data_IF_541666060325
#
_entry.id   IF_541666060325
#
_cell.length_a   1.000
_cell.length_b   1.000
_cell.length_c   1.000
_cell.angle_alpha   90.00
_cell.angle_beta   90.00
_cell.angle_gamma   90.00
#
_symmetry.space_group_name_H-M   'P 1'
#
loop_
_entity.id
_entity.type
_entity.pdbx_description
1 polymer ?
#
# COMPACT_ATOMS: atom_id res chain seq x y z
N UNK A 1 -20.96 4.78 21.25
CA UNK A 1 -20.15 3.93 21.17
C UNK A 1 -20.38 3.30 19.93
N UNK A 2 -20.86 3.53 18.63
CA UNK A 2 -21.36 2.68 17.74
C UNK A 2 -20.73 3.27 16.14
N UNK A 3 -20.07 4.73 16.54
CA UNK A 3 -20.08 4.72 15.03
C UNK A 3 -18.70 4.54 14.61
N UNK A 4 -17.97 3.51 15.41
CA UNK A 4 -16.70 3.27 14.67
C UNK A 4 -16.54 1.62 14.14
N UNK A 5 -17.66 1.09 14.49
CA UNK A 5 -17.99 -0.66 14.08
C UNK A 5 -18.58 -0.27 12.83
N UNK A 6 -20.03 1.02 12.57
CA UNK A 6 -20.75 1.09 10.70
C UNK A 6 -19.34 1.43 9.88
N UNK A 7 -18.39 1.98 10.15
CA UNK A 7 -17.43 2.42 9.20
C UNK A 7 -16.61 1.12 8.87
N UNK A 8 -16.35 0.33 9.77
CA UNK A 8 -15.33 -1.00 9.09
C UNK A 8 -15.96 -1.64 8.54
N UNK A 9 -17.43 -1.77 8.81
CA UNK A 9 -18.15 -2.88 7.73
C UNK A 9 -18.42 -2.45 6.47
N UNK A 10 -18.21 -0.90 6.27
CA UNK A 10 -18.02 -0.52 5.15
C UNK A 10 -17.15 -0.98 4.39
N UNK A 11 -15.98 -0.89 4.84
CA UNK A 11 -14.76 -0.93 3.64
C UNK A 11 -14.33 -2.68 3.51
N UNK A 12 -15.27 -3.49 4.58
CA UNK A 12 -15.29 -4.86 4.40
C UNK A 12 -15.83 -5.35 2.93
N UNK A 13 -16.34 -4.57 1.92
CA UNK A 13 -17.18 -5.33 0.39
C UNK A 13 -16.77 -4.27 -0.53
N UNK A 14 -15.77 -3.21 -0.26
CA UNK A 14 -16.18 -3.02 -2.06
C UNK A 14 -15.02 -1.65 -2.14
N UNK A 15 -13.42 -1.66 -1.56
CA UNK A 15 -12.50 -0.80 -1.93
C UNK A 15 -11.46 -1.56 -2.23
N UNK A 16 -11.44 -1.91 -3.83
CA UNK A 16 -10.30 -2.39 -4.59
C UNK A 16 -8.90 -1.28 -4.34
N UNK A 17 -8.07 -1.40 -3.31
CA UNK A 17 -7.27 -0.16 -3.01
C UNK A 17 -6.47 0.02 -4.41
N UNK A 18 -6.49 1.39 -4.68
CA UNK A 18 -6.06 2.31 -6.09
C UNK A 18 -5.02 2.53 -6.03
N UNK A 19 -3.64 2.50 -6.44
CA UNK A 19 -2.36 3.53 -6.51
C UNK A 19 -2.38 4.06 -7.73
N UNK A 20 -2.42 5.36 -7.71
CA UNK A 20 -2.38 6.37 -8.70
C UNK A 20 -0.98 6.99 -9.05
N UNK A 21 -0.77 7.06 -10.46
CA UNK A 21 0.50 7.07 -10.83
C UNK A 21 -0.22 8.47 -12.27
N UNK A 22 0.45 9.49 -11.80
CA UNK A 22 -0.20 10.64 -12.64
C UNK A 22 1.56 10.90 -13.48
N UNK A 23 0.62 11.25 -14.67
CA UNK A 23 2.13 11.30 -16.06
C UNK A 23 2.47 12.71 -15.91
N UNK A 24 3.49 13.05 -16.73
CA UNK A 24 3.97 12.17 -17.79
C UNK A 24 4.77 11.16 -17.28
N UNK A 25 4.89 9.79 -18.09
CA UNK A 25 5.52 8.52 -17.99
C UNK A 25 7.26 8.49 -18.54
N UNK A 26 7.54 10.17 -18.55
CA UNK A 26 8.85 10.38 -19.43
C UNK A 26 9.65 10.38 -18.64
N UNK A 27 8.92 10.59 -17.31
CA UNK A 27 9.94 10.45 -16.45
C UNK A 27 9.79 9.70 -14.96
N UNK A 28 10.42 9.53 -14.14
CA UNK A 28 10.16 9.04 -12.71
C UNK A 28 9.23 9.36 -11.70
N UNK A 29 7.91 8.98 -11.84
CA UNK A 29 6.27 8.95 -11.17
C UNK A 29 6.82 8.41 -9.67
N UNK A 30 6.45 9.26 -8.13
CA UNK A 30 6.49 8.69 -7.20
C UNK A 30 5.15 8.86 -7.08
N UNK A 31 4.74 7.77 -5.87
CA UNK A 31 2.97 7.30 -5.60
C UNK A 31 3.37 6.99 -4.10
N UNK A 32 2.87 7.34 -3.14
CA UNK A 32 2.71 7.50 -1.59
C UNK A 32 1.82 7.02 -0.87
N UNK A 33 2.24 5.43 -0.82
CA UNK A 33 1.69 4.43 0.19
C UNK A 33 1.48 4.98 1.76
N UNK A 34 0.18 4.89 2.35
CA UNK A 34 0.41 5.32 4.20
C UNK A 34 0.20 4.27 4.44
N UNK A 35 1.28 3.09 5.21
CA UNK A 35 0.48 2.38 6.56
C UNK A 35 0.32 2.64 7.43
N UNK A 36 -0.40 2.39 8.49
CA UNK A 36 -0.52 2.89 9.53
C UNK A 36 -0.76 1.64 10.53
N UNK A 37 -0.23 1.51 12.16
CA UNK A 37 0.06 0.55 12.60
C UNK A 37 -1.20 0.99 13.78
N UNK A 38 -2.25 0.00 13.46
CA UNK A 38 -3.01 0.77 14.47
C UNK A 38 -3.62 0.22 16.07
N UNK A 39 -2.11 -0.96 15.81
CA UNK A 39 -2.58 -2.04 16.97
C UNK A 39 -1.11 -1.43 18.54
N UNK A 40 -1.73 -2.64 19.11
CA UNK A 40 -0.26 -2.45 20.25
C UNK A 40 0.97 -3.22 20.31
N UNK A 41 0.40 -3.64 18.86
CA UNK A 41 1.94 -4.36 18.71
C UNK A 41 2.82 -4.40 17.62
N UNK A 42 4.05 -4.78 17.15
CA UNK A 42 4.78 -4.59 16.07
C UNK A 42 4.14 -5.28 15.38
N UNK A 43 4.42 -4.55 13.96
CA UNK A 43 3.71 -5.24 12.48
C UNK A 43 4.92 -5.18 11.72
N UNK A 44 5.18 -6.22 10.70
CA UNK A 44 6.43 -6.31 10.12
C UNK A 44 5.57 -6.19 8.45
N UNK A 45 5.88 -5.84 7.85
CA UNK A 45 5.14 -5.57 6.43
C UNK A 45 6.28 -5.89 5.28
N UNK A 46 5.99 -6.18 4.34
CA UNK A 46 6.87 -6.61 2.71
C UNK A 46 5.88 -6.05 1.58
N UNK A 47 6.91 -5.35 0.88
CA UNK A 47 5.77 -5.17 -0.80
C UNK A 47 6.30 -6.09 -1.53
N UNK A 48 5.55 -6.85 -2.39
CA UNK A 48 5.65 -6.94 -3.37
C UNK A 48 4.75 -6.67 -4.79
N UNK A 49 5.52 -6.78 -6.03
CA UNK A 49 4.75 -6.08 -6.83
C UNK A 49 4.89 -7.36 -8.01
N UNK A 50 3.94 -6.94 -9.04
CA UNK A 50 4.03 -7.81 -9.96
C UNK A 50 5.21 -7.25 -11.02
N UNK A 51 5.52 -6.34 -11.65
CA UNK A 51 6.66 -5.99 -11.98
C UNK A 51 7.72 -4.90 -11.66
N UNK A 52 8.58 -5.88 -10.54
CA UNK A 52 9.79 -5.47 -10.22
C UNK A 52 10.59 -4.65 -10.97
N UNK A 53 10.82 -5.18 -12.47
CA UNK A 53 11.66 -4.21 -12.98
C UNK A 53 11.15 -2.39 -13.24
N UNK A 54 9.87 -2.41 -13.17
CA UNK A 54 9.39 -0.59 -13.95
C UNK A 54 9.28 -0.33 -12.32
N UNK A 55 9.36 -0.81 -11.12
CA UNK A 55 8.93 0.13 -9.52
C UNK A 55 10.13 0.12 -8.64
N UNK A 56 10.93 1.14 -8.22
CA UNK A 56 11.57 0.79 -7.03
C UNK A 56 10.90 1.31 -5.82
N UNK A 57 10.38 0.48 -4.79
CA UNK A 57 9.74 1.10 -3.42
C UNK A 57 10.91 1.03 -2.60
N UNK A 58 10.71 2.13 -1.78
CA UNK A 58 11.38 2.09 -0.64
C UNK A 58 10.90 3.02 0.10
N UNK A 59 10.84 2.31 2.41
CA UNK A 59 11.17 1.45 2.14
C UNK A 59 10.13 0.04 1.45
N UNK A 60 10.69 -0.86 1.10
CA UNK A 60 10.32 -2.58 0.24
C UNK A 60 9.76 -3.47 1.51
N UNK A 61 10.51 -2.65 2.56
CA UNK A 61 9.88 -4.16 3.98
C UNK A 61 10.47 -3.33 5.01
N UNK A 62 10.04 -3.69 6.34
CA UNK A 62 10.47 -3.14 7.46
C UNK A 62 9.30 -3.27 8.90
N UNK A 63 9.59 -2.81 9.95
CA UNK A 63 8.54 -3.27 10.91
C UNK A 63 8.19 -1.17 11.01
N UNK A 64 6.80 -1.95 11.52
CA UNK A 64 5.77 -0.63 11.91
C UNK A 64 5.60 -0.65 13.64
N UNK A 65 6.51 0.48 14.49
CA UNK A 65 5.64 -0.06 15.77
C UNK A 65 4.30 0.29 16.27
N UNK A 66 3.72 -0.23 17.50
CA UNK A 66 2.88 -0.02 17.57
C UNK A 66 1.92 1.35 17.55
N UNK A 67 0.91 1.82 16.95
CA UNK A 67 0.41 3.64 16.69
C UNK A 67 1.32 3.91 15.60
N UNK A 68 2.45 3.75 15.53
CA UNK A 68 3.06 4.46 14.65
C UNK A 68 2.37 4.31 12.94
N UNK A 69 2.97 5.21 11.82
CA UNK A 69 2.44 4.92 10.64
C UNK A 69 4.03 6.11 9.96
N UNK A 70 4.00 5.10 8.81
CA UNK A 70 4.88 4.69 7.79
C UNK A 70 4.97 5.42 6.63
N UNK A 71 5.44 6.13 5.65
CA UNK A 71 5.20 6.26 4.31
C UNK A 71 6.09 5.19 3.18
N UNK A 72 5.60 4.78 2.55
CA UNK A 72 6.18 3.80 1.61
C UNK A 72 6.21 5.13 0.30
N UNK A 73 7.24 5.12 -0.37
CA UNK A 73 7.22 5.52 -1.58
C UNK A 73 7.84 4.63 -2.45
N UNK A 74 6.56 4.47 -3.80
CA UNK A 74 6.64 3.81 -4.76
C UNK A 74 6.62 4.47 -6.47
N UNK A 75 7.98 4.37 -6.46
CA UNK A 75 8.42 5.46 -7.41
C UNK A 75 8.23 4.16 -9.42
N UNK A 76 7.78 4.89 -9.88
CA UNK A 76 7.26 4.50 -11.23
C UNK A 76 8.89 4.75 -12.05
N UNK A 77 9.64 4.20 -12.63
CA UNK A 77 10.38 3.69 -13.75
C UNK A 77 9.78 4.49 -14.74
N UNK A 78 10.44 5.29 -16.11
CA UNK A 78 10.23 5.81 -17.14
C UNK A 78 9.69 4.71 -17.61
N UNK A 79 8.53 4.68 -18.79
CA UNK A 79 8.29 3.71 -19.47
C UNK A 79 7.42 4.49 -20.62
N UNK A 80 7.91 3.86 -21.93
CA UNK A 80 6.98 3.91 -23.17
C UNK A 80 5.03 3.42 -22.48
N UNK A 81 4.14 5.03 -22.54
CA UNK A 81 2.95 4.50 -21.81
C UNK A 81 1.93 4.05 -23.17
N UNK A 82 1.61 3.17 -23.53
CA UNK A 82 0.15 3.29 -24.27
C UNK A 82 -1.02 3.11 -23.61
N UNK A 83 -1.54 4.03 -24.33
CA UNK A 83 -3.12 4.24 -23.18
C UNK A 83 -3.70 3.12 -23.83
N UNK A 84 -3.62 2.95 -24.90
CA UNK A 84 -4.96 0.83 -25.18
C UNK A 84 -4.31 0.01 -24.22
N UNK A 85 -2.81 0.04 -23.38
CA UNK A 85 -2.92 -0.95 -22.52
C UNK A 85 -3.42 -0.88 -21.34
N UNK A 86 -4.14 -1.51 -21.04
CA UNK A 86 -4.90 -1.89 -19.48
C UNK A 86 -3.86 -2.05 -19.02
N UNK A 87 -2.83 -1.15 -18.24
CA UNK A 87 -2.02 -1.91 -16.94
C UNK A 87 -2.06 -2.60 -15.75
N UNK A 88 -1.79 -3.84 -16.03
CA UNK A 88 -2.46 -4.80 -14.91
C UNK A 88 -1.20 -5.03 -13.55
N UNK A 89 -0.80 -3.78 -13.68
CA UNK A 89 0.09 -3.86 -12.40
C UNK A 89 -0.40 -3.93 -10.71
N UNK A 90 -0.02 -4.49 -10.60
CA UNK A 90 -0.65 -4.59 -8.72
C UNK A 90 0.40 -5.27 -7.83
N UNK A 91 0.36 -4.29 -6.89
CA UNK A 91 1.19 -4.39 -5.78
C UNK A 91 0.56 -5.25 -4.50
N UNK A 92 1.01 -5.91 -3.35
CA UNK A 92 0.53 -6.58 -2.81
C UNK A 92 1.32 -6.42 -1.34
N UNK A 93 0.51 -5.68 -0.51
CA UNK A 93 1.47 -5.46 1.10
C UNK A 93 0.85 -6.79 1.78
N UNK A 94 2.14 -7.35 2.16
CA UNK A 94 1.97 -8.48 3.19
C UNK A 94 2.07 -8.00 4.60
N UNK A 95 1.39 -8.04 5.49
CA UNK A 95 1.97 -7.90 6.86
C UNK A 95 2.04 -9.08 8.32
N UNK A 96 2.42 -8.71 9.37
CA UNK A 96 2.33 -9.83 9.98
C UNK A 96 2.99 -9.34 11.34
N UNK A 97 1.93 -9.79 12.63
CA UNK A 97 2.68 -9.61 13.67
C UNK A 97 3.81 -9.62 14.08
N UNK A 98 4.33 -9.19 14.42
CA UNK A 98 6.19 -9.33 15.04
C UNK A 98 5.99 -10.48 16.60
N UNK A 99 6.03 -11.61 16.82
CA UNK A 99 6.32 -11.68 18.04
C UNK A 99 7.23 -11.65 19.19
N UNK A 100 7.10 -11.31 20.63
CA UNK A 100 8.00 -10.08 21.35
C UNK A 100 9.16 -11.25 21.48
N UNK A 101 9.47 -12.41 21.19
CA UNK A 101 10.71 -13.31 20.58
C UNK A 101 11.80 -13.21 20.51
N UNK A 102 10.99 -12.21 18.71
CA UNK A 102 11.97 -12.13 17.69
C UNK A 102 12.39 -10.44 17.21
N UNK A 103 13.97 -10.61 16.91
CA UNK A 103 14.34 -9.47 16.95
C UNK A 103 14.82 -8.98 15.42
N UNK A 104 14.85 -10.17 14.76
CA UNK A 104 15.19 -10.24 13.35
C UNK A 104 13.83 -10.28 12.28
N UNK A 105 13.97 -9.18 11.66
CA UNK A 105 12.77 -9.08 10.29
C UNK A 105 12.72 -10.06 9.46
N UNK A 106 14.07 -10.22 9.11
CA UNK A 106 14.24 -11.63 7.84
C UNK A 106 13.89 -12.69 8.03
N UNK A 107 14.51 -13.33 9.83
CA UNK A 107 14.34 -14.58 10.30
C UNK A 107 12.45 -15.24 10.66
N UNK A 108 11.88 -13.84 10.30
CA UNK A 108 10.36 -13.97 10.64
C UNK A 108 9.55 -14.23 9.50
N UNK A 109 10.02 -14.11 8.08
CA UNK A 109 9.48 -14.50 6.86
C UNK A 109 9.95 -16.10 6.35
N UNK A 110 11.06 -16.99 7.09
CA UNK A 110 11.07 -17.75 7.20
C UNK A 110 10.17 -19.01 7.74
N UNK A 111 9.78 -18.71 9.23
CA UNK A 111 9.10 -19.43 9.71
C UNK A 111 7.56 -19.33 10.00
N UNK A 112 7.09 -18.37 8.85
CA UNK A 112 5.56 -18.17 9.03
C UNK A 112 4.88 -18.89 8.54
N UNK A 113 3.34 -19.10 8.72
CA UNK A 113 2.64 -20.44 8.23
C UNK A 113 1.77 -18.96 7.87
N UNK A 114 1.48 -19.41 6.38
CA UNK A 114 0.96 -18.93 5.21
C UNK A 114 -0.67 -18.37 5.72
N UNK A 115 -1.26 -18.93 6.94
CA UNK A 115 -2.41 -18.98 7.42
C UNK A 115 -2.20 -17.54 8.67
N UNK A 116 -0.64 -17.00 9.14
CA UNK A 116 -0.66 -16.09 9.59
C UNK A 116 -0.92 -14.78 8.99
N UNK A 117 0.04 -14.74 7.90
CA UNK A 117 0.15 -13.75 6.95
C UNK A 117 -1.11 -13.34 6.37
N UNK A 118 -1.15 -11.72 6.62
CA UNK A 118 -2.38 -10.16 6.09
C UNK A 118 -2.17 -9.89 4.72
N UNK A 119 -2.46 -10.14 3.74
CA UNK A 119 -2.52 -9.58 2.69
C UNK A 119 -3.61 -8.85 2.23
N UNK A 120 -2.86 -7.90 1.24
CA UNK A 120 -3.72 -6.44 0.82
C UNK A 120 -2.78 -6.01 -0.91
N UNK A 121 -4.08 -6.22 -1.36
CA UNK A 121 -3.82 -6.10 -2.81
C UNK A 121 -4.21 -4.42 -3.56
N UNK A 122 -3.46 -3.65 -3.86
CA UNK A 122 -3.60 -2.77 -4.34
C UNK A 122 -3.50 -2.84 -6.38
N UNK A 123 -4.18 -2.03 -7.11
CA UNK A 123 -4.11 -1.91 -8.29
C UNK A 123 -3.51 -0.21 -8.83
N UNK A 124 -3.00 -0.61 -9.71
CA UNK A 124 -2.06 0.59 -10.29
C UNK A 124 -3.16 1.17 -11.56
N UNK A 125 -3.51 2.10 -11.01
CA UNK A 125 -3.92 3.41 -11.94
C UNK A 125 -2.88 4.46 -12.73
N UNK A 126 -2.52 4.54 -13.83
CA UNK A 126 -2.17 5.56 -15.15
C UNK A 126 -3.14 6.69 -15.58
N UNK A 127 -3.12 8.26 -15.00
CA UNK A 127 -3.27 9.10 -15.55
C UNK A 127 -2.95 9.98 -16.22
N UNK A 128 -3.15 10.53 -17.61
CA UNK A 128 -2.11 11.61 -17.97
C UNK A 128 -2.89 12.75 -17.64
N UNK A 129 -2.08 14.04 -17.14
CA UNK A 129 -2.68 15.16 -16.23
C UNK A 129 -3.24 15.87 -17.85
N UNK A 130 -4.72 16.09 -17.83
CA UNK A 130 -4.60 16.99 -18.33
C UNK A 130 -4.74 18.81 -18.79
N UNK A 131 -4.56 19.48 -19.34
CA UNK A 131 -4.23 20.96 -19.00
C UNK A 131 -4.74 21.49 -17.65
N UNK A 132 -6.04 21.20 -17.64
CA UNK A 132 -7.12 21.76 -16.96
C UNK A 132 -7.17 21.14 -15.11
N UNK A 133 -6.70 19.98 -15.61
CA UNK A 133 -6.48 18.82 -14.37
C UNK A 133 -5.08 19.34 -13.17
N UNK A 134 -4.13 20.56 -13.81
CA UNK A 134 -2.55 20.10 -12.68
C UNK A 134 -3.20 21.00 -11.51
N UNK A 135 -3.71 22.19 -11.53
CA UNK A 135 -4.35 22.61 -9.90
C UNK A 135 -5.36 21.81 -9.31
N UNK A 136 -6.11 21.05 -10.43
CA UNK A 136 -7.00 19.93 -9.51
C UNK A 136 -6.26 18.66 -8.75
N UNK A 137 -5.56 17.50 -9.73
CA UNK A 137 -4.72 17.16 -9.32
C UNK A 137 -3.67 17.28 -8.37
N UNK A 138 -3.15 18.57 -8.30
CA UNK A 138 -2.30 18.79 -7.12
C UNK A 138 -3.09 18.65 -5.60
N UNK A 139 -4.25 19.39 -5.33
CA UNK A 139 -5.28 19.27 -4.40
C UNK A 139 -5.42 17.39 -3.73
N UNK A 140 -5.59 17.38 -5.27
CA UNK A 140 -6.15 15.64 -5.00
C UNK A 140 -5.12 15.12 -4.66
N UNK A 141 -3.69 14.98 -4.91
CA UNK A 141 -2.72 14.56 -4.63
C UNK A 141 -2.26 14.61 -3.19
N UNK A 142 -2.51 15.39 -2.69
CA UNK A 142 -2.63 15.80 -0.91
C UNK A 142 -3.85 15.03 -0.28
N UNK A 143 -4.82 14.69 -0.96
CA UNK A 143 -5.86 13.94 -0.27
C UNK A 143 -6.02 12.50 -0.77
N UNK A 144 -5.37 11.85 -1.60
CA UNK A 144 -5.30 10.60 -1.88
C UNK A 144 -3.66 9.72 -1.49
N UNK A 145 -3.57 10.32 0.16
CA UNK A 145 -2.73 9.47 0.48
C UNK A 145 -3.61 7.93 0.79
N UNK A 146 -3.15 7.13 -0.04
CA UNK A 146 -3.65 5.59 0.56
C UNK A 146 -3.49 5.45 1.66
N UNK A 147 -4.72 5.10 2.30
CA UNK A 147 -4.76 4.71 3.91
C UNK A 147 -5.14 3.15 3.55
N UNK A 148 -3.71 2.38 3.98
CA UNK A 148 -4.20 1.32 4.31
C UNK A 148 -3.84 0.96 5.70
N UNK A 149 -5.03 1.40 6.39
CA UNK A 149 -5.35 0.78 7.60
C UNK A 149 -5.69 -0.97 7.92
N UNK A 150 -4.22 -1.06 8.46
CA UNK A 150 -3.94 -2.60 8.98
C UNK A 150 -5.16 -3.25 9.52
N UNK A 151 -6.25 -2.34 10.18
CA UNK A 151 -7.34 -2.51 10.88
C UNK A 151 -8.30 -3.49 10.56
N UNK A 152 -8.35 -3.77 9.05
CA UNK A 152 -9.35 -4.33 8.65
C UNK A 152 -9.13 -6.32 8.47
N UNK A 153 -7.75 -6.86 8.60
CA UNK A 153 -7.31 -7.83 8.52
C UNK A 153 -6.89 -8.46 9.50
N UNK A 154 -7.04 -7.76 10.89
CA UNK A 154 -6.71 -8.13 12.07
C UNK A 154 -8.23 -8.60 12.96
N UNK A 155 -9.12 -8.09 12.65
CA UNK A 155 -9.92 -8.49 13.44
C UNK A 155 -11.30 -9.46 12.70
N UNK A 156 -10.33 -9.70 11.54
CA UNK A 156 -11.38 -11.37 10.74
C UNK A 156 -10.37 -12.26 11.61
N UNK A 157 -9.09 -12.29 12.27
CA UNK A 157 -8.47 -14.20 12.67
C UNK A 157 -8.79 -13.56 13.68
N UNK A 158 -8.69 -12.85 15.08
CA UNK A 158 -9.32 -13.02 16.21
C UNK A 158 -10.48 -13.21 16.19
#
# INVERSE_FOLDING_TARGET
MWTKIFLAWFISKCDVLLLFFSGPFTDVVTANLKLKNPSDKKVCFKVKTTAPRRYCVRPNSGIIDPGATLFISVMLQPFDYDPNEKSKHKFMVQTIFVPAAVTDAEAMWKDVKPDELMDSKLRCVFELPSENDKVVISLTYYNRCIYVCIYLQVHLKN
#
